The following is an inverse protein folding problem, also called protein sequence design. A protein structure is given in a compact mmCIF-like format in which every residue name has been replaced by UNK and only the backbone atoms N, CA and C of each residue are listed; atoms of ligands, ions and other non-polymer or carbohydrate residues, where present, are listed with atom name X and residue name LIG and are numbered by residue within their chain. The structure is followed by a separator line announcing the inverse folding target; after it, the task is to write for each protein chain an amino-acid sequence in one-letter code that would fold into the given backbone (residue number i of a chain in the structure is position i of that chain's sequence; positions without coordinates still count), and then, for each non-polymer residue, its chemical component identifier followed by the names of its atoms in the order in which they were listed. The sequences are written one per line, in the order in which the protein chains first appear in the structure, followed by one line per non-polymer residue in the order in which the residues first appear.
data_IF_657398856665
#
_entry.id   IF_657398856665
#
_cell.length_a   1.000
_cell.length_b   1.000
_cell.length_c   1.000
_cell.angle_alpha   90.00
_cell.angle_beta   90.00
_cell.angle_gamma   90.00
#
_symmetry.space_group_name_H-M   'P 1'
#
loop_
_entity.id
_entity.type
_entity.pdbx_description
1 polymer ?
#
# COMPACT_ATOMS: atom_id res chain seq x y z
N UNK A 1 -12.98 17.58 -2.18
CA UNK A 1 -12.75 16.40 -2.09
C UNK A 1 -11.41 16.31 -1.65
N UNK A 2 -10.32 17.04 -2.01
CA UNK A 2 -9.00 16.73 -1.97
C UNK A 2 -8.67 17.93 -0.72
N UNK A 3 -9.43 18.71 -0.34
CA UNK A 3 -9.02 19.81 0.87
C UNK A 3 -9.99 19.18 2.21
N UNK A 4 -10.69 17.82 1.70
CA UNK A 4 -11.23 17.24 2.56
C UNK A 4 -12.20 17.84 4.13
N UNK A 5 -12.96 19.03 3.09
CA UNK A 5 -14.10 19.30 3.49
C UNK A 5 -14.98 18.30 3.75
N UNK A 6 -15.48 18.41 5.31
CA UNK A 6 -16.07 17.28 6.01
C UNK A 6 -16.74 17.84 6.87
N UNK A 7 -17.45 19.16 6.82
CA UNK A 7 -18.16 19.37 8.02
C UNK A 7 -19.82 19.26 7.71
N UNK A 8 -20.00 18.36 8.53
CA UNK A 8 -21.31 18.23 8.69
C UNK A 8 -22.51 19.36 8.80
N UNK A 9 -23.93 19.47 8.11
CA UNK A 9 -24.67 20.49 8.27
C UNK A 9 -25.39 19.93 9.33
N UNK A 10 -25.76 21.09 9.94
CA UNK A 10 -26.59 20.40 11.44
C UNK A 10 -27.71 19.77 11.11
N UNK A 11 -27.85 18.59 12.06
CA UNK A 11 -28.98 17.89 11.56
C UNK A 11 -29.67 17.09 10.64
N UNK A 12 -28.42 17.07 9.65
CA UNK A 12 -28.11 16.46 8.09
C UNK A 12 -26.88 15.75 8.37
N UNK A 13 -27.02 14.59 7.27
CA UNK A 13 -25.81 13.83 7.05
C UNK A 13 -25.01 14.55 5.62
N UNK A 14 -25.64 15.55 5.05
CA UNK A 14 -24.82 16.85 4.30
C UNK A 14 -24.13 17.74 4.81
N UNK A 15 -23.08 17.85 4.01
CA UNK A 15 -21.79 18.35 4.28
C UNK A 15 -22.44 19.91 3.86
N UNK A 16 -21.51 20.81 4.72
CA UNK A 16 -21.52 22.40 4.48
C UNK A 16 -20.95 22.60 3.16
N UNK A 17 -21.34 23.16 2.33
CA UNK A 17 -20.68 23.68 0.92
C UNK A 17 -20.72 22.69 -0.05
N UNK A 18 -22.08 21.83 0.29
CA UNK A 18 -21.87 21.02 -1.12
C UNK A 18 -23.19 21.29 -2.01
N UNK A 19 -22.96 22.65 -2.18
CA UNK A 19 -24.44 23.40 -2.92
C UNK A 19 -23.64 22.83 -4.89
N UNK A 20 -24.29 21.95 -5.91
CA UNK A 20 -23.86 22.04 -6.85
C UNK A 20 -23.34 23.51 -8.02
N UNK A 21 -24.02 24.26 -7.62
CA UNK A 21 -24.33 25.41 -8.32
C UNK A 21 -23.88 26.96 -7.88
N UNK A 22 -23.01 26.63 -6.72
CA UNK A 22 -22.16 28.23 -6.06
C UNK A 22 -21.09 27.89 -6.53
N UNK A 23 -20.65 29.21 -6.72
CA UNK A 23 -19.09 29.12 -7.23
C UNK A 23 -18.16 29.53 -5.72
N UNK A 24 -17.49 28.67 -5.44
CA UNK A 24 -16.45 28.43 -4.23
C UNK A 24 -15.51 28.88 -4.46
N UNK A 25 -14.86 29.93 -4.70
CA UNK A 25 -13.00 29.99 -4.62
C UNK A 25 -12.61 29.48 -3.44
N UNK A 26 -11.21 28.47 -3.94
CA UNK A 26 -10.83 28.24 -2.95
C UNK A 26 -8.61 28.33 -3.39
N UNK A 27 -8.23 28.51 -2.42
CA UNK A 27 -6.73 29.21 -2.16
C UNK A 27 -6.14 27.43 -2.47
N UNK A 28 -5.99 26.70 -3.76
CA UNK A 28 -5.36 25.74 -3.94
C UNK A 28 -3.89 25.57 -3.38
N UNK A 29 -3.04 26.66 -3.18
CA UNK A 29 -1.96 27.00 -3.48
C UNK A 29 -1.29 27.09 -2.00
N UNK A 30 -2.67 27.96 -1.25
CA UNK A 30 -2.12 28.04 0.43
C UNK A 30 -2.28 26.62 1.16
N UNK A 31 -3.48 25.53 0.25
CA UNK A 31 -3.95 24.32 1.10
C UNK A 31 -2.65 23.26 1.05
N UNK A 32 -1.79 23.51 -0.09
CA UNK A 32 -0.95 22.20 -0.54
C UNK A 32 -0.27 22.94 0.32
N UNK A 33 0.82 24.11 0.04
CA UNK A 33 1.56 24.59 0.89
C UNK A 33 1.50 24.54 2.77
N UNK A 34 0.05 24.16 2.86
CA UNK A 34 -0.07 24.18 4.81
C UNK A 34 -0.12 22.19 4.52
N UNK A 35 0.04 21.42 4.09
CA UNK A 35 -0.13 20.18 3.75
C UNK A 35 -1.99 19.66 4.37
N UNK A 36 -2.78 20.88 4.17
CA UNK A 36 -4.09 20.67 3.74
C UNK A 36 -5.08 19.90 2.93
N UNK A 37 -4.14 19.80 1.51
CA UNK A 37 -4.27 19.22 0.35
C UNK A 37 -3.41 17.75 0.77
N UNK A 38 -4.48 16.83 0.32
CA UNK A 38 -4.64 15.46 -0.07
C UNK A 38 -3.93 15.20 -2.11
N UNK A 39 -4.00 16.37 -2.75
CA UNK A 39 -4.06 16.23 -3.93
C UNK A 39 -2.09 15.61 -4.35
N UNK A 40 -1.16 15.45 -3.42
CA UNK A 40 0.13 15.30 -3.39
C UNK A 40 0.05 13.50 -3.52
N UNK A 41 -0.84 13.32 -2.33
CA UNK A 41 -0.64 12.18 -2.00
C UNK A 41 -1.88 10.97 -3.35
N UNK A 42 -2.74 11.57 -3.65
CA UNK A 42 -3.50 11.26 -5.02
C UNK A 42 -2.38 10.94 -6.02
N UNK A 43 -1.88 12.03 -6.66
CA UNK A 43 -0.43 12.13 -7.46
C UNK A 43 0.16 10.94 -7.58
N UNK A 44 0.71 10.79 -6.24
CA UNK A 44 1.80 9.89 -5.68
C UNK A 44 1.17 8.64 -5.97
N UNK A 45 -0.34 8.02 -5.67
CA UNK A 45 -0.71 6.65 -5.95
C UNK A 45 -1.49 6.54 -7.14
N UNK A 46 -1.71 7.81 -8.40
CA UNK A 46 -2.21 7.52 -9.21
C UNK A 46 -0.43 7.40 -10.32
N UNK A 47 0.82 7.71 -9.98
CA UNK A 47 1.89 7.28 -10.21
C UNK A 47 2.14 6.08 -10.25
N UNK A 48 2.27 5.34 -9.03
CA UNK A 48 2.05 4.30 -8.37
C UNK A 48 1.45 3.20 -9.12
N UNK A 49 0.46 3.05 -9.49
CA UNK A 49 -0.66 2.39 -9.93
C UNK A 49 -0.26 2.25 -11.42
N UNK A 50 -0.13 4.12 -11.82
CA UNK A 50 0.64 3.69 -13.67
C UNK A 50 1.81 3.06 -13.70
N UNK A 51 2.77 2.99 -12.98
CA UNK A 51 4.17 2.53 -13.05
C UNK A 51 3.81 1.06 -12.57
N UNK A 52 2.88 0.33 -11.90
CA UNK A 52 2.74 -0.82 -11.97
C UNK A 52 1.46 -1.72 -12.44
N UNK A 53 2.15 -2.64 -13.49
CA UNK A 53 0.74 -3.41 -14.43
C UNK A 53 0.23 -4.25 -13.29
N UNK A 54 0.32 -4.74 -12.28
CA UNK A 54 -0.20 -5.79 -11.26
C UNK A 54 -1.75 -4.70 -11.14
N UNK A 55 -1.13 -3.76 -10.60
CA UNK A 55 -2.19 -2.43 -9.85
C UNK A 55 -3.28 -2.51 -11.08
N UNK A 56 -3.17 -2.38 -12.01
CA UNK A 56 -4.11 -2.25 -13.76
C UNK A 56 -5.04 -3.24 -13.64
N UNK A 57 -4.68 -4.36 -12.79
CA UNK A 57 -5.95 -5.34 -13.21
C UNK A 57 -6.78 -5.72 -12.04
N UNK A 58 -7.83 -6.38 -12.40
CA UNK A 58 -9.26 -6.24 -10.84
C UNK A 58 -8.98 -7.60 -10.31
N UNK A 59 -8.55 -8.39 -11.00
CA UNK A 59 -9.00 -10.46 -10.85
C UNK A 59 -8.06 -11.04 -9.48
N UNK A 60 -6.25 -10.27 -9.86
CA UNK A 60 -4.94 -10.58 -9.61
C UNK A 60 -4.85 -9.77 -7.81
N UNK A 61 -5.74 -10.11 -7.19
CA UNK A 61 -5.97 -9.63 -5.56
C UNK A 61 -6.06 -11.15 -4.66
N UNK A 62 -5.09 -10.90 -3.63
CA UNK A 62 -4.69 -12.13 -2.94
C UNK A 62 -4.74 -11.32 -1.48
N UNK A 63 -5.64 -11.91 -0.42
CA UNK A 63 -5.26 -11.63 0.69
C UNK A 63 -4.96 -12.21 2.03
N UNK A 64 -4.22 -11.72 2.62
CA UNK A 64 -2.67 -12.32 3.43
C UNK A 64 -3.01 -12.12 5.06
N UNK A 65 -2.70 -12.90 5.48
CA UNK A 65 -2.81 -12.72 7.02
C UNK A 65 -2.03 -11.28 8.01
N UNK A 66 -2.75 -11.14 8.79
CA UNK A 66 -2.39 -10.03 9.78
C UNK A 66 -2.46 -10.62 11.05
N UNK A 67 -1.75 -10.46 12.58
CA UNK A 67 -2.13 -10.68 14.20
C UNK A 67 -2.80 -9.93 14.27
N UNK A 68 -3.07 -8.86 13.79
CA UNK A 68 -3.92 -7.10 14.13
C UNK A 68 -4.93 -6.76 12.98
N UNK A 69 -6.11 -7.38 13.56
CA UNK A 69 -7.16 -7.12 12.99
C UNK A 69 -7.53 -5.93 12.49
N UNK A 70 -6.78 -4.52 12.45
CA UNK A 70 -6.86 -3.60 12.16
C UNK A 70 -5.99 -3.28 11.09
N UNK A 71 -5.31 -4.46 10.68
CA UNK A 71 -4.58 -4.20 9.51
C UNK A 71 -4.61 -5.13 8.49
N UNK A 72 -5.18 -4.91 7.21
CA UNK A 72 -5.43 -5.37 6.26
C UNK A 72 -3.88 -5.51 5.65
N UNK A 73 -3.92 -6.86 4.79
CA UNK A 73 -2.82 -7.06 3.78
C UNK A 73 -3.40 -7.74 2.60
N UNK A 74 -3.14 -7.14 1.42
CA UNK A 74 -3.11 -7.92 0.15
C UNK A 74 -1.86 -7.87 -0.66
N UNK A 75 -2.02 -8.98 -1.39
CA UNK A 75 -0.75 -8.14 -2.89
C UNK A 75 -1.72 -8.24 -4.10
N UNK A 76 -0.91 -8.10 -5.32
CA UNK A 76 -1.48 -8.25 -6.30
C UNK A 76 -0.17 -8.48 -7.36
N UNK A 77 0.09 -9.58 -8.10
CA UNK A 77 0.47 -10.03 -8.62
C UNK A 77 0.18 -10.53 -10.53
N UNK A 78 1.17 -10.53 -11.27
CA UNK A 78 0.92 -10.25 -12.76
C UNK A 78 2.35 -11.13 -13.56
N UNK A 79 2.04 -12.19 -13.61
CA UNK A 79 3.35 -12.73 -14.40
C UNK A 79 4.09 -12.15 -15.63
N UNK A 80 5.18 -12.46 -15.73
CA UNK A 80 5.66 -11.85 -16.88
C UNK A 80 5.24 -12.12 -18.12
N UNK A 81 4.39 -13.10 -18.48
CA UNK A 81 3.55 -13.15 -19.93
C UNK A 81 2.37 -12.26 -20.05
N UNK A 82 1.89 -11.39 -19.06
CA UNK A 82 1.14 -10.49 -19.40
C UNK A 82 1.51 -9.46 -19.14
N UNK A 83 3.08 -9.14 -19.15
CA UNK A 83 3.51 -7.45 -19.24
C UNK A 83 4.19 -6.96 -19.74
N UNK A 84 4.21 -6.17 -20.62
CA UNK A 84 4.56 -5.58 -21.70
C UNK A 84 6.27 -5.88 -21.80
N UNK A 85 7.44 -6.12 -20.68
CA UNK A 85 8.33 -5.89 -20.68
C UNK A 85 8.78 -7.46 -20.15
N UNK A 86 8.20 -8.63 -20.00
CA UNK A 86 8.36 -9.99 -19.85
C UNK A 86 8.31 -10.16 -18.29
N UNK A 87 8.52 -9.50 -17.55
CA UNK A 87 8.95 -9.57 -16.17
C UNK A 87 7.68 -9.42 -15.09
N UNK A 88 7.82 -10.06 -14.04
CA UNK A 88 6.79 -10.37 -13.25
C UNK A 88 6.41 -8.91 -12.62
N UNK A 89 5.57 -8.74 -12.40
CA UNK A 89 5.13 -7.29 -11.38
C UNK A 89 4.38 -7.38 -10.56
N UNK A 90 4.89 -7.44 -9.00
CA UNK A 90 4.35 -7.68 -7.67
C UNK A 90 4.22 -6.45 -6.93
N UNK A 91 3.32 -6.16 -6.32
CA UNK A 91 3.08 -5.26 -5.41
C UNK A 91 1.75 -5.72 -4.17
N UNK A 92 2.53 -5.79 -2.94
CA UNK A 92 2.13 -6.15 -1.59
C UNK A 92 1.20 -4.59 -0.71
N UNK A 93 0.60 -4.72 -0.20
CA UNK A 93 -0.45 -3.51 0.51
C UNK A 93 -0.43 -4.08 1.76
N UNK A 94 0.01 -3.45 2.50
CA UNK A 94 -0.32 -3.41 3.75
C UNK A 94 -0.84 -1.84 4.53
N UNK A 95 -2.15 -1.66 5.05
CA UNK A 95 -3.17 -0.79 5.43
C UNK A 95 -3.48 -0.85 6.89
N UNK A 96 -3.05 0.17 7.37
CA UNK A 96 -3.32 0.44 8.92
C UNK A 96 -5.23 1.08 8.74
N UNK A 97 -6.12 0.26 9.29
CA UNK A 97 -7.26 0.89 8.88
C UNK A 97 -7.78 1.61 10.24
N UNK A 98 -6.86 1.61 10.80
CA UNK A 98 -7.59 2.35 12.47
C UNK A 98 -6.66 3.97 12.25
N UNK A 99 -7.71 4.89 12.39
CA UNK A 99 -7.02 6.09 11.72
C UNK A 99 -6.73 6.82 13.32
N UNK A 100 -6.73 6.46 14.07
CA UNK A 100 -6.57 6.65 15.49
C UNK A 100 -5.43 6.09 16.53
N UNK A 101 -4.96 4.73 16.15
CA UNK A 101 -4.10 4.39 16.88
C UNK A 101 -2.88 4.03 15.81
N UNK A 102 -1.61 3.85 16.25
CA UNK A 102 -0.43 3.30 15.88
C UNK A 102 -0.68 1.71 15.89
N UNK A 103 -0.03 0.95 14.60
CA UNK A 103 -1.11 -0.26 14.80
C UNK A 103 1.05 -0.96 14.58
N UNK A 104 1.30 -1.82 14.99
CA UNK A 104 1.97 -2.58 14.93
C UNK A 104 2.03 -3.82 14.85
N UNK A 105 2.56 -5.20 14.23
CA UNK A 105 2.19 -6.77 14.57
C UNK A 105 2.99 -7.48 13.03
N UNK A 106 2.58 -8.32 13.23
CA UNK A 106 3.13 -9.85 12.23
C UNK A 106 2.32 -9.95 11.21
N UNK A 107 2.54 -9.56 10.07
CA UNK A 107 2.01 -9.91 8.53
C UNK A 107 2.75 -11.37 8.02
N UNK A 108 1.42 -12.07 7.97
CA UNK A 108 2.46 -13.37 7.09
C UNK A 108 1.80 -13.58 5.77
N UNK A 109 2.62 -13.77 4.72
CA UNK A 109 2.33 -13.27 2.99
C UNK A 109 2.52 -15.08 3.11
N UNK A 110 1.45 -15.74 1.82
CA UNK A 110 1.48 -16.43 0.61
C UNK A 110 2.34 -16.31 -0.27
N UNK A 111 3.62 -16.91 -0.34
CA UNK A 111 4.34 -16.04 -0.88
C UNK A 111 4.30 -17.28 -2.30
N UNK A 112 3.69 -18.43 -2.67
CA UNK A 112 3.15 -18.90 -3.78
C UNK A 112 2.28 -18.17 -4.49
N UNK A 113 1.36 -17.63 -3.90
CA UNK A 113 0.56 -16.42 -4.95
C UNK A 113 1.36 -15.18 -4.67
N UNK A 114 2.90 -15.14 -5.00
CA UNK A 114 3.47 -13.72 -5.20
C UNK A 114 4.42 -14.28 -6.38
N UNK A 115 4.09 -15.42 -6.59
CA UNK A 115 5.10 -16.80 -7.69
C UNK A 115 6.76 -16.58 -6.94
N UNK A 116 6.63 -16.85 -5.19
CA UNK A 116 8.07 -16.67 -4.54
C UNK A 116 7.91 -18.54 -4.26
N UNK A 117 9.00 -19.00 -3.72
CA UNK A 117 9.29 -20.31 -3.36
C UNK A 117 8.86 -19.95 -2.06
N UNK A 118 8.13 -20.89 -0.86
CA UNK A 118 7.64 -20.76 1.16
C UNK A 118 8.85 -20.33 1.27
N UNK A 119 9.96 -20.35 0.82
CA UNK A 119 11.34 -20.21 1.58
C UNK A 119 11.89 -18.86 1.21
N UNK A 120 11.12 -18.14 0.35
CA UNK A 120 11.86 -16.71 -0.03
C UNK A 120 12.47 -15.72 0.71
N UNK A 121 13.32 -15.27 0.52
CA UNK A 121 13.99 -14.16 0.86
C UNK A 121 14.10 -13.19 0.36
N UNK A 122 13.07 -12.10 0.13
CA UNK A 122 13.38 -10.66 -1.09
C UNK A 122 13.35 -9.18 -0.50
N UNK A 123 14.34 -9.03 -1.10
CA UNK A 123 13.55 -7.50 -1.23
C UNK A 123 12.52 -6.71 -1.49
N UNK A 124 12.02 -5.75 -1.09
CA UNK A 124 11.10 -5.03 -0.94
C UNK A 124 11.44 -3.40 -1.46
N UNK A 125 11.03 -2.55 -2.14
CA UNK A 125 10.81 -0.92 -2.08
C UNK A 125 9.62 -0.48 -1.53
N UNK A 126 9.74 0.34 -0.45
CA UNK A 126 8.23 0.91 -0.41
C UNK A 126 8.06 1.98 -1.30
N UNK A 127 6.97 2.43 -2.23
CA UNK A 127 6.95 2.70 -3.33
C UNK A 127 6.52 4.62 -2.92
N UNK A 128 6.05 4.61 -1.73
CA UNK A 128 6.17 6.03 -0.90
C UNK A 128 6.79 6.59 -0.24
N UNK A 129 7.59 6.04 0.25
CA UNK A 129 8.89 6.21 1.02
C UNK A 129 10.26 6.39 0.53
N UNK A 130 10.73 5.03 -0.21
CA UNK A 130 11.50 4.66 -1.25
C UNK A 130 12.57 3.87 0.19
N UNK A 131 11.85 3.20 0.79
CA UNK A 131 13.02 2.21 1.92
C UNK A 131 12.55 0.86 1.57
N UNK A 132 14.07 0.14 1.88
CA UNK A 132 13.89 -1.07 1.53
C UNK A 132 14.02 -1.72 2.41
N UNK A 133 13.41 -3.12 2.64
CA UNK A 133 13.13 -4.00 3.29
C UNK A 133 13.38 -5.13 3.04
N UNK A 134 13.53 -6.42 3.55
CA UNK A 134 14.22 -8.02 3.42
C UNK A 134 13.03 -8.53 4.03
N UNK A 135 12.64 -9.04 3.18
CA UNK A 135 10.82 -9.67 4.03
C UNK A 135 10.75 -10.87 3.10
N UNK A 136 10.03 -12.14 4.29
CA UNK A 136 9.68 -13.45 3.72
C UNK A 136 8.48 -13.76 4.19
N UNK A 137 8.32 -14.73 4.36
CA UNK A 137 6.87 -15.62 4.92
C UNK A 137 6.18 -14.58 6.28
N UNK A 138 7.10 -14.42 6.99
CA UNK A 138 6.37 -13.47 8.30
C UNK A 138 7.67 -12.02 8.02
N UNK A 139 6.63 -10.57 8.16
CA UNK A 139 6.80 -9.66 8.40
C UNK A 139 7.11 -8.63 9.63
N UNK A 140 7.63 -8.00 10.21
CA UNK A 140 7.01 -7.08 10.95
C UNK A 140 6.74 -5.67 10.07
N UNK A 141 5.64 -5.02 10.69
CA UNK A 141 5.11 -3.94 9.77
C UNK A 141 4.70 -2.92 11.18
N UNK A 142 5.32 -1.54 10.74
CA UNK A 142 4.32 -0.42 11.77
C UNK A 142 4.23 0.90 11.36
N UNK A 143 2.53 0.92 11.43
CA UNK A 143 2.08 1.68 10.48
C UNK A 143 1.71 2.87 11.39
N UNK A 144 1.56 4.04 11.17
CA UNK A 144 1.52 5.46 12.35
C UNK A 144 -0.13 5.95 11.36
N UNK A 145 -1.04 6.09 11.64
CA UNK A 145 -1.73 6.93 10.87
C UNK A 145 -1.78 8.49 10.26
N UNK A 146 -1.00 8.96 11.47
CA UNK A 146 -0.63 10.29 11.33
C UNK A 146 0.96 10.59 10.59
N UNK A 147 1.52 9.37 10.49
CA UNK A 147 2.80 9.37 9.47
C UNK A 147 2.58 8.57 7.86
N UNK A 148 2.30 7.46 7.99
CA UNK A 148 2.47 6.85 6.90
C UNK A 148 1.18 5.33 7.27
N UNK A 149 -0.07 5.72 7.04
CA UNK A 149 -0.82 4.78 6.91
C UNK A 149 -0.99 3.43 6.43
N UNK A 150 -0.46 3.25 5.37
CA UNK A 150 -0.23 2.29 4.23
C UNK A 150 1.73 2.05 4.09
N UNK A 151 2.28 0.67 3.48
CA UNK A 151 2.96 0.10 2.88
C UNK A 151 2.96 -0.31 1.96
N UNK A 152 3.04 0.71 0.70
CA UNK A 152 3.03 -0.03 -0.63
C UNK A 152 4.16 -0.56 -1.27
N UNK A 153 4.68 -1.87 -1.19
CA UNK A 153 5.90 -2.35 -1.42
C UNK A 153 5.91 -3.45 -2.56
N UNK A 154 6.64 -2.45 -3.53
CA UNK A 154 7.03 -3.62 -4.60
C UNK A 154 8.33 -4.45 -4.79
N UNK A 155 8.18 -5.61 -5.15
CA UNK A 155 9.23 -6.76 -5.10
C UNK A 155 9.75 -6.59 -6.33
N UNK A 156 10.95 -6.72 -6.57
CA UNK A 156 11.77 -6.12 -7.80
C UNK A 156 12.58 -7.65 -8.46
N UNK A 157 12.00 -8.41 -9.13
CA UNK A 157 12.94 -9.54 -9.60
C UNK A 157 14.63 -9.09 -9.97
N UNK A 158 15.34 -9.83 -9.28
CA UNK A 158 16.94 -9.92 -9.59
C UNK A 158 17.36 -8.92 -8.58
N UNK A 159 17.33 -8.60 -7.91
CA UNK A 159 17.83 -7.28 -6.40
C UNK A 159 18.39 -8.55 -5.59
N UNK A 160 17.61 -9.40 -5.04
CA UNK A 160 18.13 -10.31 -4.37
C UNK A 160 16.89 -11.61 -4.01
N UNK A 161 16.90 -12.80 -4.42
CA UNK A 161 16.55 -13.79 -4.41
C UNK A 161 17.22 -14.49 -3.63
N UNK A 162 16.59 -14.83 -2.11
CA UNK A 162 17.40 -15.34 -1.51
C UNK A 162 16.55 -16.62 -0.64
N UNK A 163 17.15 -18.37 -0.76
CA UNK A 163 16.58 -19.36 0.15
C UNK A 163 17.08 -19.05 1.00
N UNK A 164 16.30 -19.02 2.44
CA UNK A 164 16.21 -19.39 4.08
C UNK A 164 16.93 -20.70 4.09
N UNK A 165 18.38 -20.56 4.76
CA UNK A 165 18.95 -21.51 4.64
C UNK A 165 18.25 -22.23 5.97
N UNK A 166 17.94 -23.35 5.19
CA UNK A 166 17.17 -24.80 5.35
C UNK A 166 18.14 -25.23 7.34
N UNK A 167 17.94 -24.83 8.31
CA UNK A 167 18.43 -25.20 9.43
C UNK A 167 18.29 -26.61 9.81
N UNK A 168 18.73 -27.57 8.72
CA UNK A 168 18.75 -29.20 9.33
C UNK A 168 19.52 -29.48 10.10
N UNK A 169 19.10 -29.57 11.82
CA UNK A 169 19.39 -29.97 12.69
C UNK A 169 19.71 -31.64 12.46
N UNK A 170 20.95 -31.58 11.75
CA UNK A 170 20.82 -33.38 11.66
C UNK A 170 21.07 -33.50 13.49
N UNK A 171 20.77 -34.56 13.73
CA UNK A 171 20.95 -35.37 14.98
C UNK A 171 21.92 -36.57 14.90
#
# INVERSE_FOLDING_TARGET
YELVESVARPGAEEHIDSEKFEFRPRDWAAAEKSGRSIAPHITKLNEIRKAHPALLQLRNIEFHSSEDGAILVYSKHLDGEHTQNGKPNTVIVVVNTDPHAVRETMVTLDLWKLGLPDNAVFDVTDLITGETWNWGTRNYVRLDPAVEPVHIAAYIEGLSLRLAASSVKVH
#
